data_IF_398905295756
#
_entry.id   IF_398905295756
#
_cell.length_a   1.000
_cell.length_b   1.000
_cell.length_c   1.000
_cell.angle_alpha   90.00
_cell.angle_beta   90.00
_cell.angle_gamma   90.00
#
_symmetry.space_group_name_H-M   'P 1'
#
loop_
_entity.id
_entity.type
_entity.pdbx_description
1 polymer ?
#
# COMPACT_ATOMS: atom_id res chain seq x y z
N UNK A 1 -19.93 -0.85 -12.95
CA UNK A 1 -20.00 -0.37 -11.47
C UNK A 1 -18.75 0.27 -11.05
N UNK A 2 -17.68 0.07 -11.67
CA UNK A 2 -16.44 1.63 -11.44
C UNK A 2 -16.90 2.75 -11.96
N UNK A 3 -17.73 2.91 -13.00
CA UNK A 3 -17.94 4.37 -13.38
C UNK A 3 -19.03 5.17 -12.91
N UNK A 4 -19.58 4.58 -11.80
CA UNK A 4 -20.09 4.87 -11.18
C UNK A 4 -19.86 5.53 -9.57
N UNK A 5 -18.93 5.12 -9.45
CA UNK A 5 -18.26 5.44 -7.57
C UNK A 5 -17.36 6.92 -7.96
N UNK A 6 -17.41 7.73 -7.10
CA UNK A 6 -16.47 8.90 -6.69
C UNK A 6 -15.18 8.82 -6.72
N UNK A 7 -14.52 9.20 -6.88
CA UNK A 7 -12.99 8.36 -6.73
C UNK A 7 -12.58 9.34 -5.12
N UNK A 8 -13.20 10.31 -5.00
CA UNK A 8 -12.70 10.95 -3.60
C UNK A 8 -13.39 10.32 -2.58
N UNK A 9 -13.91 9.62 -2.80
CA UNK A 9 -14.75 8.67 -1.92
C UNK A 9 -13.85 7.12 -1.38
N UNK A 10 -12.81 7.14 -2.30
CA UNK A 10 -12.43 5.53 -2.71
C UNK A 10 -11.28 5.93 -1.49
N UNK A 11 -11.03 4.95 -0.81
CA UNK A 11 -9.47 4.25 -0.02
C UNK A 11 -9.33 2.90 -0.30
N UNK A 12 -8.26 2.75 -1.25
CA UNK A 12 -7.71 1.59 -1.48
C UNK A 12 -7.08 0.98 -0.34
N UNK A 13 -7.04 -0.25 0.25
CA UNK A 13 -6.46 -0.55 1.52
C UNK A 13 -5.59 -1.85 1.46
N UNK A 14 -4.63 -1.89 1.42
CA UNK A 14 -3.39 -3.40 1.25
C UNK A 14 -2.49 -3.17 1.73
N UNK A 15 -1.78 -4.23 1.99
CA UNK A 15 -0.78 -4.74 2.40
C UNK A 15 0.72 -5.37 1.45
N UNK A 16 1.59 -4.59 1.73
CA UNK A 16 2.91 -5.00 1.06
C UNK A 16 4.50 -5.64 2.35
N UNK A 17 4.85 -6.21 2.03
CA UNK A 17 5.83 -6.85 2.59
C UNK A 17 7.47 -5.99 1.86
N UNK A 18 8.48 -5.84 2.92
CA UNK A 18 9.89 -4.70 2.74
C UNK A 18 10.55 -5.87 3.66
N UNK A 19 11.98 -6.05 2.77
CA UNK A 19 13.28 -6.79 3.77
C UNK A 19 14.12 -5.82 3.74
N UNK A 20 14.97 -6.01 4.86
CA UNK A 20 16.25 -5.69 4.93
C UNK A 20 17.67 -6.31 3.73
N UNK A 21 16.95 -7.10 2.84
CA UNK A 21 17.96 -7.85 2.02
C UNK A 21 17.65 -6.78 0.50
N UNK A 22 16.41 -6.12 0.32
CA UNK A 22 16.13 -4.88 -0.41
C UNK A 22 17.24 -4.48 -1.09
N UNK A 23 17.74 -4.76 -2.81
CA UNK A 23 18.97 -4.26 -3.25
C UNK A 23 18.53 -3.88 -4.52
N UNK A 24 19.02 -2.46 -4.94
CA UNK A 24 18.82 -2.05 -6.32
C UNK A 24 18.86 -3.66 -7.54
N UNK A 25 18.06 -3.77 -8.58
CA UNK A 25 18.10 -5.06 -9.54
C UNK A 25 18.88 -4.79 -10.84
N UNK A 26 18.88 -3.66 -10.60
CA UNK A 26 19.77 -2.78 -12.11
C UNK A 26 21.29 -2.18 -11.51
N UNK A 27 22.17 -1.63 -12.04
CA UNK A 27 23.00 -0.69 -12.17
C UNK A 27 23.52 -0.29 -13.64
N UNK A 28 24.36 0.59 -13.74
CA UNK A 28 25.27 0.91 -14.74
C UNK A 28 26.70 0.49 -14.66
N UNK A 29 27.28 0.12 -15.94
CA UNK A 29 28.55 -0.04 -15.47
C UNK A 29 29.12 0.63 -17.45
N UNK A 30 30.52 1.01 -17.92
CA UNK A 30 30.95 1.12 -19.05
C UNK A 30 30.36 -0.14 -19.69
N UNK A 31 30.28 0.79 -21.05
CA UNK A 31 29.92 -0.63 -22.21
C UNK A 31 30.97 -1.55 -22.48
N UNK A 32 30.38 -2.50 -22.69
CA UNK A 32 31.38 -3.59 -22.73
C UNK A 32 31.91 -4.90 -21.30
N UNK A 33 31.70 -3.74 -19.89
CA UNK A 33 32.27 -4.39 -18.93
C UNK A 33 30.75 -4.75 -17.96
N UNK A 34 30.72 -5.56 -17.57
CA UNK A 34 29.92 -6.86 -15.98
C UNK A 34 30.26 -6.16 -15.06
N UNK A 35 28.43 -5.34 -14.68
CA UNK A 35 28.29 -5.14 -13.41
C UNK A 35 28.35 -5.73 -12.43
N UNK A 36 29.44 -5.70 -11.50
CA UNK A 36 29.44 -6.39 -10.46
C UNK A 36 29.05 -5.58 -8.92
N UNK A 37 27.89 -6.11 -8.26
CA UNK A 37 27.68 -5.64 -7.08
C UNK A 37 27.35 -6.81 -5.91
N UNK A 38 27.61 -6.32 -4.89
CA UNK A 38 27.36 -7.09 -3.76
C UNK A 38 25.70 -7.19 -2.79
N UNK A 39 25.20 -8.38 -3.13
CA UNK A 39 23.85 -8.32 -2.34
C UNK A 39 24.01 -8.67 -1.04
N UNK A 40 22.97 -8.61 0.12
CA UNK A 40 23.29 -9.32 1.06
C UNK A 40 23.04 -10.79 1.54
N UNK A 41 23.68 -11.17 2.28
CA UNK A 41 23.40 -12.51 2.25
C UNK A 41 23.92 -13.27 3.49
N UNK A 42 23.15 -13.70 3.74
CA UNK A 42 22.23 -13.83 5.37
C UNK A 42 21.06 -14.05 6.22
N UNK A 43 20.68 -13.67 7.24
CA UNK A 43 19.44 -13.73 7.66
C UNK A 43 18.47 -12.29 7.83
N UNK A 44 17.53 -12.22 6.61
CA UNK A 44 17.09 -10.90 6.91
C UNK A 44 15.88 -10.61 7.77
N UNK A 45 15.09 -9.62 8.12
CA UNK A 45 14.29 -9.71 8.44
C UNK A 45 13.47 -8.67 7.44
N UNK A 46 12.09 -9.34 7.55
CA UNK A 46 10.70 -9.11 7.18
C UNK A 46 9.76 -7.99 7.97
N UNK A 47 9.42 -7.03 7.12
CA UNK A 47 8.02 -6.59 7.99
C UNK A 47 7.12 -6.28 6.83
N UNK A 48 6.22 -5.83 7.42
CA UNK A 48 4.44 -5.44 6.44
C UNK A 48 4.87 -4.20 6.80
N UNK A 49 3.93 -4.05 5.70
CA UNK A 49 3.69 -1.96 5.97
C UNK A 49 2.42 -2.19 4.74
N UNK A 50 1.39 -1.61 5.60
CA UNK A 50 -0.16 -1.46 5.42
C UNK A 50 -0.46 0.15 5.24
N UNK A 51 -1.53 0.77 4.31
CA UNK A 51 -1.91 1.78 4.33
C UNK A 51 -2.88 1.70 3.37
N UNK A 52 -3.59 2.72 3.37
CA UNK A 52 -4.78 3.37 2.10
C UNK A 52 -4.36 4.19 1.38
N UNK A 53 -4.88 3.75 0.12
CA UNK A 53 -4.52 5.05 -1.07
C UNK A 53 -5.48 5.75 -1.52
N UNK A 54 -5.82 7.27 -1.05
CA UNK A 54 -6.62 8.16 -2.04
C UNK A 54 -6.26 8.92 -2.81
N UNK A 55 -7.62 10.04 -3.71
CA UNK A 55 -6.85 10.70 -4.67
C UNK A 55 -5.85 12.13 -4.01
N UNK A 56 -6.15 11.77 -2.69
CA UNK A 56 -5.11 12.93 -1.78
C UNK A 56 -3.75 12.38 -1.83
N UNK A 57 -3.63 11.19 -1.67
CA UNK A 57 -2.14 10.83 -1.06
C UNK A 57 -2.57 9.40 -0.18
N UNK A 58 -1.10 8.58 0.53
CA UNK A 58 -1.42 7.93 1.41
C UNK A 58 -2.00 8.38 2.79
N UNK A 59 -2.93 7.26 3.21
CA UNK A 59 -3.71 7.44 4.43
C UNK A 59 -3.42 6.32 5.63
N UNK A 60 -3.44 6.61 7.13
CA UNK A 60 -3.47 5.35 7.93
C UNK A 60 -2.00 4.72 7.52
N UNK A 61 -0.84 4.56 7.54
CA UNK A 61 0.43 4.25 7.51
C UNK A 61 0.68 3.61 8.37
N UNK A 62 0.66 2.11 8.62
CA UNK A 62 1.24 1.05 9.43
C UNK A 62 2.68 0.48 9.30
N UNK A 63 3.47 0.64 10.03
CA UNK A 63 4.62 -0.79 9.92
C UNK A 63 5.26 -1.67 11.25
N UNK A 64 4.61 -3.00 10.78
CA UNK A 64 4.45 -4.37 11.67
C UNK A 64 5.36 -4.83 11.52
N UNK A 65 6.32 -5.20 12.67
CA UNK A 65 7.17 -6.24 12.29
C UNK A 65 6.37 -7.72 12.38
N UNK A 66 6.89 -8.37 11.43
CA UNK A 66 6.36 -9.50 10.93
C UNK A 66 5.23 -9.87 9.66
N UNK A 67 4.38 -10.80 10.21
CA UNK A 67 3.40 -10.96 9.41
C UNK A 67 1.78 -10.45 9.67
N UNK A 68 0.64 -9.72 8.95
CA UNK A 68 -0.47 -9.20 9.03
C UNK A 68 -1.64 -10.65 9.36
N UNK A 69 -1.72 -10.58 10.26
CA UNK A 69 -2.90 -11.52 10.45
C UNK A 69 -4.36 -10.95 10.91
N UNK A 70 -5.24 -11.58 10.99
CA UNK A 70 -6.86 -11.27 11.31
C UNK A 70 -7.05 -10.14 12.44
N UNK A 71 -6.15 -10.67 13.87
CA UNK A 71 -6.54 -9.79 14.85
C UNK A 71 -6.07 -8.79 14.65
N UNK A 72 -4.41 -8.61 14.01
CA UNK A 72 -3.59 -7.57 13.75
C UNK A 72 -4.14 -6.23 12.26
N UNK A 73 -5.13 -7.21 11.63
CA UNK A 73 -5.81 -5.89 10.82
C UNK A 73 -6.72 -5.67 11.21
N UNK A 74 -7.80 -6.20 11.96
CA UNK A 74 -8.95 -5.58 12.72
C UNK A 74 -8.44 -4.70 13.86
N UNK A 75 -6.96 -4.67 14.88
CA UNK A 75 -6.55 -3.67 15.58
C UNK A 75 -6.03 -2.27 14.79
N UNK A 76 -5.46 -2.61 13.35
CA UNK A 76 -5.06 -1.92 12.52
C UNK A 76 -6.21 -1.18 12.27
N UNK A 77 -7.37 -1.85 11.62
CA UNK A 77 -8.30 -0.84 11.05
C UNK A 77 -8.90 -0.11 12.50
N UNK A 78 -9.55 -0.42 13.94
CA UNK A 78 -9.91 0.36 14.36
C UNK A 78 -8.89 1.84 14.91
N UNK A 79 -7.69 1.12 15.11
CA UNK A 79 -6.99 2.61 15.71
C UNK A 79 -6.36 3.17 14.70
N UNK A 80 -6.15 2.74 13.56
CA UNK A 80 -5.39 3.57 12.57
C UNK A 80 -6.33 3.98 11.48
N UNK A 81 -6.95 2.98 10.59
CA UNK A 81 -7.58 3.20 9.52
C UNK A 81 -9.28 4.09 9.90
N UNK A 82 -9.96 3.46 10.51
CA UNK A 82 -11.41 4.06 10.76
C UNK A 82 -10.93 6.02 11.30
N UNK A 83 -10.12 6.34 11.89
CA UNK A 83 -10.05 7.65 12.47
C UNK A 83 -9.82 8.20 11.00
N UNK A 84 -9.55 7.87 10.25
CA UNK A 84 -8.74 8.81 8.86
C UNK A 84 -10.33 8.80 7.81
N UNK A 85 -11.59 7.57 8.29
CA UNK A 85 -12.40 7.74 7.71
C UNK A 85 -13.78 8.66 7.63
N UNK A 86 -14.06 9.19 6.63
CA UNK A 86 -15.44 9.87 6.28
C UNK A 86 -16.48 9.38 6.10
N UNK A 87 -17.53 10.03 6.33
CA UNK A 87 -19.40 9.59 6.21
C UNK A 87 -19.64 9.56 4.96
N UNK A 88 -19.51 8.40 4.38
CA UNK A 88 -18.93 8.09 2.69
C UNK A 88 -18.38 7.70 1.93
N UNK A 89 -17.28 7.45 2.67
CA UNK A 89 -15.98 6.80 2.38
C UNK A 89 -16.51 4.81 1.93
N UNK A 90 -15.93 4.47 0.79
CA UNK A 90 -15.68 3.43 0.16
C UNK A 90 -14.52 2.49 0.39
N UNK A 91 -14.30 2.02 1.80
CA UNK A 91 -12.73 1.09 1.81
C UNK A 91 -12.83 -0.12 0.53
N UNK A 92 -12.08 0.20 -0.13
CA UNK A 92 -11.85 -0.59 -1.35
C UNK A 92 -10.56 -2.02 -0.82
N UNK A 93 -11.00 -3.55 -1.10
CA UNK A 93 -10.01 -4.75 -0.02
C UNK A 93 -10.41 -5.39 -1.58
N UNK A 94 -8.57 -6.00 -1.29
CA UNK A 94 -8.99 -7.17 -2.04
C UNK A 94 -9.73 -8.60 -1.17
N UNK A 95 -9.82 -9.77 -1.80
CA UNK A 95 -10.80 -10.64 -1.16
C UNK A 95 -10.11 -11.31 -0.24
N UNK A 96 -9.07 -11.50 -0.04
CA UNK A 96 -8.24 -11.83 1.39
C UNK A 96 -8.87 -12.74 2.54
N UNK A 97 -8.68 -13.69 2.98
CA UNK A 97 -9.53 -13.88 4.43
C UNK A 97 -9.24 -13.08 5.79
N UNK A 98 -7.85 -12.60 5.65
CA UNK A 98 -7.59 -12.23 7.11
C UNK A 98 -8.31 -10.08 6.92
N UNK A 99 -8.82 -9.80 5.77
CA UNK A 99 -9.80 -8.37 5.55
C UNK A 99 -11.45 -9.05 5.99
N UNK A 100 -11.76 -10.02 6.12
CA UNK A 100 -13.19 -10.72 6.56
C UNK A 100 -13.13 -10.91 8.23
N UNK A 101 -12.43 -10.85 8.41
CA UNK A 101 -12.49 -11.20 10.30
C UNK A 101 -13.54 -10.13 10.41
N UNK A 102 -14.19 -10.69 11.91
CA UNK A 102 -15.43 -10.25 12.70
C UNK A 102 -15.39 -8.92 13.20
N UNK A 103 -15.78 -7.62 12.77
CA UNK A 103 -15.30 -6.19 13.52
C UNK A 103 -14.27 -5.82 12.81
N UNK A 104 -13.86 -6.11 11.45
CA UNK A 104 -13.63 -5.08 10.56
C UNK A 104 -14.74 -4.40 9.72
N UNK A 105 -15.64 -5.25 9.56
CA UNK A 105 -17.00 -3.98 9.01
C UNK A 105 -17.35 -3.35 9.85
N UNK A 106 -17.69 -3.85 10.84
CA UNK A 106 -18.57 -3.19 11.99
C UNK A 106 -17.83 -1.90 12.51
N UNK A 107 -15.95 -2.13 12.18
CA UNK A 107 -15.69 -0.86 12.50
C UNK A 107 -15.36 0.30 11.53
N UNK A 108 -15.19 -0.33 10.51
CA UNK A 108 -15.87 0.47 9.13
C UNK A 108 -17.07 1.43 9.33
N UNK A 109 -18.33 0.36 8.86
CA UNK A 109 -19.66 1.11 9.23
C UNK A 109 -19.62 2.02 10.34
N UNK A 110 -18.71 1.82 11.44
CA UNK A 110 -19.60 2.70 12.74
C UNK A 110 -18.58 4.21 12.59
N UNK A 111 -17.75 4.01 11.33
CA UNK A 111 -17.08 5.39 10.96
C UNK A 111 -17.91 5.90 9.22
N UNK A 112 -18.91 5.39 9.58
CA UNK A 112 -19.65 5.72 8.39
C UNK A 112 -19.52 5.23 7.02
N UNK A 113 -18.40 4.81 6.95
CA UNK A 113 -17.89 4.34 5.41
C UNK A 113 -18.53 2.79 5.45
N UNK A 114 -18.52 2.50 4.23
CA UNK A 114 -18.64 1.37 3.45
C UNK A 114 -17.76 0.15 2.91
N UNK A 115 -17.80 -0.93 2.83
CA UNK A 115 -16.42 -2.15 2.08
C UNK A 115 -17.16 -2.29 0.89
N UNK A 116 -16.75 -2.63 -0.08
CA UNK A 116 -16.25 -3.07 -1.30
C UNK A 116 -15.03 -3.69 -1.49
N UNK A 117 -15.50 -5.18 -1.81
CA UNK A 117 -14.59 -6.39 -2.23
C UNK A 117 -14.39 -5.89 -3.55
N UNK A 118 -12.72 -6.55 -3.68
CA UNK A 118 -12.30 -6.75 -5.56
C UNK A 118 -12.91 -7.85 -5.87
N UNK A 119 -12.78 -8.02 -7.34
CA UNK A 119 -12.69 -9.56 -7.77
C UNK A 119 -11.59 -10.08 -7.40
N UNK A 120 -11.53 -11.77 -6.75
CA UNK A 120 -10.43 -12.28 -6.99
C UNK A 120 -9.85 -12.37 -7.85
N UNK A 121 -8.46 -12.02 -7.83
CA UNK A 121 -7.13 -12.36 -8.96
C UNK A 121 -6.91 -10.94 -9.74
N UNK A 122 -7.54 -9.82 -9.45
CA UNK A 122 -7.97 -8.27 -9.98
C UNK A 122 -6.86 -7.41 -9.48
N UNK A 123 -5.63 -7.56 -9.51
CA UNK A 123 -4.85 -6.83 -9.13
C UNK A 123 -4.44 -5.04 -9.71
N UNK A 124 -4.97 -5.62 -10.88
CA UNK A 124 -5.18 -4.58 -12.19
C UNK A 124 -6.10 -3.01 -11.47
N UNK A 125 -7.46 -3.59 -11.00
CA UNK A 125 -8.28 -2.92 -10.32
C UNK A 125 -7.84 -2.45 -8.90
N UNK A 126 -7.05 -2.71 -8.63
CA UNK A 126 -6.06 -2.54 -6.93
C UNK A 126 -5.03 -1.43 -7.40
N UNK A 127 -5.50 0.02 -7.55
CA UNK A 127 -4.57 1.17 -7.91
C UNK A 127 -3.37 1.40 -6.80
N UNK A 128 -3.57 0.63 -5.48
CA UNK A 128 -2.28 0.95 -4.44
C UNK A 128 -1.40 0.06 -4.67
N UNK A 129 -1.53 -1.13 -5.48
CA UNK A 129 -0.27 -1.78 -5.95
C UNK A 129 0.62 -1.30 -7.00
N UNK A 130 0.30 -0.03 -7.82
CA UNK A 130 1.22 0.73 -8.35
C UNK A 130 1.80 1.94 -7.66
N UNK A 131 1.16 2.16 -6.46
CA UNK A 131 1.59 2.75 -5.24
C UNK A 131 2.87 2.14 -4.60
N UNK A 132 2.76 0.39 -4.40
CA UNK A 132 3.12 -0.30 -3.58
C UNK A 132 5.01 -0.60 -4.64
N UNK A 133 4.25 -0.82 -5.70
CA UNK A 133 5.46 -0.94 -6.84
C UNK A 133 6.66 0.28 -6.64
N UNK A 134 6.11 1.19 -6.86
CA UNK A 134 6.53 2.69 -6.91
C UNK A 134 7.98 2.57 -5.33
N UNK A 135 7.29 2.35 -4.02
CA UNK A 135 7.90 2.21 -2.58
C UNK A 135 8.80 0.83 -2.72
N UNK A 136 8.59 -0.02 -3.17
CA UNK A 136 9.68 -0.84 -3.02
C UNK A 136 10.93 -0.79 -4.10
N UNK A 137 10.56 0.05 -5.21
CA UNK A 137 11.59 0.80 -5.74
C UNK A 137 12.41 1.36 -5.25
N UNK A 138 12.35 2.42 -4.59
CA UNK A 138 12.56 3.62 -4.09
C UNK A 138 13.20 2.79 -2.71
N UNK A 139 12.70 1.74 -2.05
CA UNK A 139 13.43 1.28 -0.58
C UNK A 139 14.78 0.25 -1.80
N UNK A 140 14.44 -0.23 -2.68
CA UNK A 140 15.65 -0.59 -2.91
C UNK A 140 16.82 -0.12 -3.48
N UNK A 141 16.68 1.31 -4.13
CA UNK A 141 17.50 2.18 -4.16
C UNK A 141 18.19 2.75 -2.61
N UNK A 142 17.04 3.04 -1.73
CA UNK A 142 17.94 3.33 -0.41
C UNK A 142 18.82 2.17 0.61
N UNK A 143 18.74 0.49 0.22
CA UNK A 143 19.21 -0.31 0.46
C UNK A 143 19.66 -0.70 1.91
N UNK A 144 18.45 -0.03 2.76
CA UNK A 144 18.59 0.03 3.93
C UNK A 144 18.99 -1.43 4.67
N UNK A 145 19.33 -1.52 5.52
CA UNK A 145 20.32 -2.67 5.91
C UNK A 145 19.80 -3.44 7.61
N UNK A 146 19.04 -2.63 8.15
CA UNK A 146 18.44 -2.52 9.61
C UNK A 146 17.05 -2.47 9.32
N UNK A 147 16.55 -2.54 10.33
CA UNK A 147 14.76 -2.49 10.48
C UNK A 147 14.54 -1.19 10.56
N UNK A 148 15.17 -0.23 11.89
CA UNK A 148 15.19 1.27 12.37
C UNK A 148 15.26 1.81 11.39
N UNK A 149 16.31 1.48 10.16
CA UNK A 149 16.45 2.59 9.23
C UNK A 149 15.37 2.34 8.22
N UNK A 150 15.14 1.11 7.58
CA UNK A 150 13.86 0.74 6.91
C UNK A 150 12.56 1.78 7.29
N UNK A 151 12.26 1.36 8.35
CA UNK A 151 10.85 1.93 9.16
C UNK A 151 11.00 3.31 8.68
N UNK A 152 12.24 3.90 9.20
CA UNK A 152 12.38 5.71 9.00
C UNK A 152 12.56 6.16 7.38
N UNK A 153 12.82 5.21 6.75
CA UNK A 153 12.90 5.58 5.63
C UNK A 153 11.56 5.21 4.71
N UNK A 154 10.99 4.15 5.21
CA UNK A 154 9.24 3.81 4.52
C UNK A 154 8.62 5.06 5.36
N UNK A 155 8.61 5.77 6.77
CA UNK A 155 8.28 7.22 6.57
C UNK A 155 8.08 8.16 5.55
N UNK A 156 9.92 8.25 5.31
CA UNK A 156 10.18 9.48 4.72
C UNK A 156 9.83 9.21 2.84
N UNK A 157 9.78 8.37 2.33
CA UNK A 157 9.29 8.00 1.42
C UNK A 157 7.64 8.30 1.32
N UNK A 158 6.98 7.94 2.30
CA UNK A 158 5.23 8.82 2.07
C UNK A 158 5.15 10.01 1.49
N UNK A 159 6.08 10.71 1.53
CA UNK A 159 5.97 12.17 1.24
C UNK A 159 6.20 12.46 -0.29
N UNK A 160 6.72 11.12 -0.89
CA UNK A 160 7.36 10.95 -2.31
C UNK A 160 5.73 10.89 -3.10
N UNK A 161 4.64 10.50 -2.54
CA UNK A 161 3.47 10.49 -3.04
C UNK A 161 2.55 11.94 -3.51
N UNK A 162 2.48 12.40 -4.18
CA UNK A 162 1.93 13.85 -4.78
C UNK A 162 0.27 13.16 -4.57
N UNK A 163 -0.75 14.17 -5.09
CA UNK A 163 -1.58 14.08 -4.42
C UNK A 163 -2.03 13.69 -6.22
N UNK A 164 -1.58 14.67 -7.31
CA UNK A 164 -1.52 14.09 -8.29
C UNK A 164 -1.25 12.61 -9.21
N UNK A 165 -0.28 12.45 -8.53
CA UNK A 165 0.48 11.08 -8.71
C UNK A 165 -0.92 9.78 -8.06
N UNK A 166 -0.81 10.09 -7.10
CA UNK A 166 -2.33 9.39 -6.20
C UNK A 166 -3.44 8.99 -7.02
N UNK A 167 -3.65 10.48 -7.40
CA UNK A 167 -4.89 10.35 -8.00
C UNK A 167 -4.92 9.77 -9.77
N UNK A 168 -3.76 9.81 -10.60
CA UNK A 168 -3.31 9.12 -11.39
C UNK A 168 -3.40 7.85 -11.59
N UNK A 169 -2.81 6.85 -10.11
CA UNK A 169 -2.89 5.50 -10.12
C UNK A 169 -4.47 5.03 -10.43
N UNK A 170 -5.46 5.88 -9.23
CA UNK A 170 -7.11 5.45 -9.19
C UNK A 170 -7.64 4.91 -10.92
N UNK A 171 -6.97 6.84 -11.56
CA UNK A 171 -7.47 6.51 -13.15
C UNK A 171 -7.40 5.93 -13.64
N UNK A 172 -5.87 5.51 -13.49
CA UNK A 172 -5.31 4.02 -14.48
C UNK A 172 -6.16 2.74 -14.39
N UNK A 173 -6.54 2.72 -12.69
CA UNK A 173 -7.15 1.25 -12.61
C UNK A 173 -8.74 1.58 -13.28
N UNK A 174 -9.32 2.40 -13.97
CA UNK A 174 -10.61 3.06 -14.61
C UNK A 174 -11.38 3.43 -13.28
N UNK A 175 -10.76 3.94 -11.99
CA UNK A 175 -11.61 4.90 -11.35
C UNK A 175 -11.78 5.67 -11.53
N UNK A 176 -12.40 7.19 -12.87
CA UNK A 176 -12.24 8.49 -13.32
C UNK A 176 -13.74 8.58 -12.96
N UNK A 177 -13.97 9.73 -12.75
CA UNK A 177 -15.02 10.54 -13.20
C UNK A 177 -15.60 10.49 -14.71
N UNK A 178 -16.51 9.68 -14.70
CA UNK A 178 -17.23 10.04 -16.02
C UNK A 178 -17.72 11.73 -15.99
N UNK A 179 -17.06 12.49 -16.94
CA UNK A 179 -17.43 13.42 -17.80
C UNK A 179 -17.74 13.31 -18.53
N UNK A 180 -19.48 13.26 -18.22
CA UNK A 180 -20.35 13.24 -19.23
C UNK A 180 -20.42 14.96 -19.84
#
# INVERSE_FOLDING_TARGET
MQQTLDPNRLVFLDETWATTALSPVRGWAPKGERLVDTVPHGHWHTTTFVCGLRTTGLVAPLVLDGAMNGPAFLAYTEQFLAPTLRPGDIVVLDNLSSHKVSGVREAIERAGASILYLPPYSPDLNPIELAFSKLKRLLREAAERSMEALWQTIGLLLNRFSPAECANYIRHCGFAHSTR
#
